data_IF_387345426351
#
_entry.id   IF_387345426351
#
_cell.length_a   1.000
_cell.length_b   1.000
_cell.length_c   1.000
_cell.angle_alpha   90.00
_cell.angle_beta   90.00
_cell.angle_gamma   90.00
#
_symmetry.space_group_name_H-M   'P 1'
#
loop_
_entity.id
_entity.type
_entity.pdbx_description
1 polymer ?
#
# COMPACT_ATOMS: atom_id res chain seq x y z
N UNK A 1 9.46 19.49 2.52
CA UNK A 1 10.72 18.86 1.82
C UNK A 1 10.42 18.14 0.70
N UNK A 2 11.29 17.51 -0.24
CA UNK A 2 11.30 16.93 -1.38
C UNK A 2 11.45 15.41 -1.24
N UNK A 3 10.39 15.11 -1.64
CA UNK A 3 11.01 13.35 -1.23
C UNK A 3 11.95 12.71 -1.43
N UNK A 4 13.02 11.82 -0.88
CA UNK A 4 14.00 11.52 -1.13
C UNK A 4 13.75 10.01 -1.76
N UNK A 5 13.54 10.26 -3.06
CA UNK A 5 13.58 9.29 -4.22
C UNK A 5 15.11 8.29 -4.28
N UNK A 6 14.70 6.89 -3.75
CA UNK A 6 16.20 5.89 -3.56
C UNK A 6 16.58 5.55 -4.47
N UNK A 7 15.35 4.67 -5.48
CA UNK A 7 14.89 3.99 -6.53
C UNK A 7 13.70 3.86 -7.42
N UNK A 8 14.30 3.87 -8.87
CA UNK A 8 13.26 4.07 -9.54
C UNK A 8 13.37 2.87 -10.85
N UNK A 9 12.22 2.20 -11.36
CA UNK A 9 12.17 1.39 -12.23
C UNK A 9 11.32 1.96 -13.39
N UNK A 10 10.87 1.43 -14.75
CA UNK A 10 9.86 1.25 -15.86
C UNK A 10 9.78 -0.02 -16.07
N UNK A 11 8.24 0.00 -16.17
CA UNK A 11 6.98 -1.49 -16.51
C UNK A 11 6.24 -1.12 -17.09
N UNK A 12 6.42 -0.99 -18.89
CA UNK A 12 5.70 -1.22 -19.71
C UNK A 12 5.69 0.53 -19.77
N UNK A 13 6.51 1.33 -19.52
CA UNK A 13 5.93 3.11 -19.56
C UNK A 13 4.97 3.20 -18.26
N UNK A 14 5.27 2.61 -17.21
CA UNK A 14 4.50 3.17 -15.80
C UNK A 14 5.87 2.50 -15.24
N UNK A 15 6.00 3.79 -14.36
CA UNK A 15 7.36 3.91 -13.31
C UNK A 15 6.95 3.07 -11.64
N UNK A 16 7.56 2.27 -10.88
CA UNK A 16 7.78 2.29 -10.18
C UNK A 16 8.65 2.48 -9.24
N UNK A 17 8.43 3.39 -8.17
CA UNK A 17 9.20 4.63 -7.35
C UNK A 17 9.47 4.19 -5.80
N UNK A 18 10.87 3.59 -5.43
CA UNK A 18 10.94 3.56 -4.01
C UNK A 18 11.34 4.94 -3.11
N UNK A 19 10.65 5.50 -2.35
CA UNK A 19 11.08 6.81 -1.39
C UNK A 19 11.14 6.18 0.01
N UNK A 20 11.68 7.11 0.47
CA UNK A 20 11.85 7.56 1.77
C UNK A 20 10.83 8.70 2.81
N UNK A 21 9.88 8.52 2.99
CA UNK A 21 9.08 9.26 3.62
C UNK A 21 8.02 9.00 4.82
N UNK A 22 6.80 9.81 4.84
CA UNK A 22 6.32 9.88 5.47
C UNK A 22 4.95 9.69 4.29
N UNK A 23 4.14 8.16 4.47
CA UNK A 23 2.92 8.17 3.26
C UNK A 23 2.16 9.32 3.41
N UNK A 24 1.42 9.82 4.69
CA UNK A 24 0.81 10.14 5.23
C UNK A 24 0.24 11.73 4.72
N UNK A 25 1.90 12.16 3.72
CA UNK A 25 2.11 13.13 3.82
C UNK A 25 2.21 13.51 2.19
N UNK A 26 1.82 12.30 1.49
CA UNK A 26 2.39 12.25 -0.12
C UNK A 26 1.10 12.57 -0.70
N UNK A 27 1.34 13.71 -1.69
CA UNK A 27 0.43 14.45 -2.71
C UNK A 27 -0.02 12.87 -3.84
N UNK A 28 -0.63 11.74 -3.38
CA UNK A 28 -1.34 10.64 -4.52
C UNK A 28 -2.84 10.90 -4.67
N UNK A 29 -3.05 10.12 -5.55
CA UNK A 29 -4.83 9.71 -6.05
C UNK A 29 -5.07 8.89 -4.11
N UNK A 30 -4.21 7.99 -3.77
CA UNK A 30 -4.42 7.07 -2.82
C UNK A 30 -3.07 6.33 -2.41
N UNK A 31 -2.98 6.24 -0.76
CA UNK A 31 -1.91 5.47 -0.20
C UNK A 31 -3.11 4.35 0.36
N UNK A 32 -2.28 2.88 0.39
CA UNK A 32 -3.35 1.85 1.12
C UNK A 32 -2.49 2.12 2.75
N UNK A 33 -3.64 1.35 3.56
CA UNK A 33 -3.08 0.88 4.31
C UNK A 33 -3.73 0.03 4.84
N UNK A 34 -2.71 -0.86 5.69
CA UNK A 34 -2.89 -2.58 5.77
C UNK A 34 -3.78 -2.51 7.33
N UNK A 35 -5.11 -2.86 6.55
CA UNK A 35 -5.74 -2.62 7.74
C UNK A 35 -6.26 -4.28 8.62
N UNK A 36 -6.43 -4.33 9.70
CA UNK A 36 -7.62 -5.11 10.36
C UNK A 36 -8.80 -5.28 10.01
N UNK A 37 -9.55 -7.09 9.92
CA UNK A 37 -11.05 -7.17 10.14
C UNK A 37 -11.89 -6.48 10.36
N UNK A 38 -11.54 -5.58 11.79
CA UNK A 38 -13.12 -4.95 12.17
C UNK A 38 -12.74 -3.27 12.06
N UNK A 39 -11.52 -3.30 10.76
CA UNK A 39 -11.42 -1.49 9.82
C UNK A 39 -10.90 -0.43 11.01
N UNK A 40 -10.21 -1.04 12.12
CA UNK A 40 -10.33 0.00 12.85
C UNK A 40 -8.48 0.48 12.23
N UNK A 41 -8.66 1.76 13.06
CA UNK A 41 -7.26 2.86 12.56
C UNK A 41 -6.10 2.49 13.74
N UNK A 42 -6.61 1.71 14.99
CA UNK A 42 -5.51 1.92 15.80
C UNK A 42 -4.45 2.69 16.00
N UNK A 43 -3.58 2.12 16.34
CA UNK A 43 -2.04 3.00 17.12
C UNK A 43 -0.76 3.03 15.87
N UNK A 44 -0.24 3.38 15.61
CA UNK A 44 1.23 4.16 15.13
C UNK A 44 0.23 4.53 14.10
N UNK A 45 0.49 3.98 12.10
CA UNK A 45 0.33 4.76 11.24
C UNK A 45 -1.32 4.89 11.21
N UNK A 46 -2.35 4.03 11.67
CA UNK A 46 -3.65 4.16 11.71
C UNK A 46 -3.75 5.33 12.26
N UNK A 47 -3.06 5.96 13.75
CA UNK A 47 -3.34 7.03 14.28
C UNK A 47 -3.04 8.22 13.91
N UNK A 48 -1.91 8.05 12.70
CA UNK A 48 -1.68 9.02 12.43
C UNK A 48 -2.57 9.46 11.03
N UNK A 49 -3.61 8.34 10.74
CA UNK A 49 -4.49 8.93 9.80
C UNK A 49 -5.46 9.55 10.78
N UNK A 50 -5.76 9.13 11.40
CA UNK A 50 -6.94 9.69 12.35
C UNK A 50 -6.49 11.09 12.75
N UNK A 51 -5.53 11.65 13.37
CA UNK A 51 -5.11 12.39 13.71
C UNK A 51 -4.88 13.46 12.68
N UNK A 52 -4.15 13.27 11.48
CA UNK A 52 -4.18 14.19 10.30
C UNK A 52 -5.27 14.39 9.20
N UNK A 53 -5.58 13.02 9.40
CA UNK A 53 -7.29 12.85 8.50
C UNK A 53 -8.27 13.39 9.23
N UNK A 54 -8.46 13.69 10.22
CA UNK A 54 -9.65 13.73 11.13
C UNK A 54 -10.75 12.71 10.90
N UNK A 55 -12.12 12.84 11.67
CA UNK A 55 -12.99 12.05 12.13
C UNK A 55 -13.71 11.31 11.16
N UNK A 56 -13.72 11.96 9.40
CA UNK A 56 -14.55 11.59 9.06
C UNK A 56 -13.92 10.05 8.38
N UNK A 57 -12.56 10.00 8.33
CA UNK A 57 -12.59 8.83 8.17
C UNK A 57 -13.30 7.20 8.70
N UNK A 58 -13.34 7.44 10.01
CA UNK A 58 -13.62 6.63 11.00
C UNK A 58 -15.00 7.00 10.76
N UNK A 59 -15.82 7.53 10.37
CA UNK A 59 -17.64 7.52 10.09
C UNK A 59 -17.11 6.80 8.70
N UNK A 60 -16.53 6.93 8.02
CA UNK A 60 -17.11 6.18 6.71
C UNK A 60 -16.50 4.70 7.05
N UNK A 61 -15.62 4.33 8.14
CA UNK A 61 -15.27 2.94 7.92
C UNK A 61 -16.44 2.10 8.94
N UNK A 62 -17.06 3.16 10.34
CA UNK A 62 -17.93 2.60 10.80
C UNK A 62 -19.29 2.13 9.96
N UNK A 63 -19.69 2.96 8.84
CA UNK A 63 -20.71 2.31 8.19
C UNK A 63 -20.33 1.00 7.17
N UNK A 64 -19.05 0.57 7.43
CA UNK A 64 -19.15 -0.50 6.52
C UNK A 64 -19.15 -2.22 7.26
N UNK A 65 -19.74 -3.15 6.50
CA UNK A 65 -19.32 -4.71 7.16
C UNK A 65 -18.52 -5.27 7.28
N UNK A 66 -18.20 -6.16 8.32
CA UNK A 66 -17.04 -6.77 8.19
C UNK A 66 -16.53 -6.93 7.00
N UNK A 67 -14.98 -7.12 7.12
CA UNK A 67 -14.14 -7.71 5.71
C UNK A 67 -13.79 -9.04 5.84
N UNK A 68 -13.05 -9.85 5.14
CA UNK A 68 -12.54 -10.96 4.76
C UNK A 68 -11.10 -10.38 4.70
N UNK A 69 -9.84 -11.46 4.90
CA UNK A 69 -8.63 -11.44 4.16
C UNK A 69 -8.65 -11.30 2.82
N UNK A 70 -7.77 -10.32 2.44
CA UNK A 70 -8.14 -10.18 0.87
C UNK A 70 -8.65 -8.91 0.47
N UNK A 71 -9.83 -8.35 1.30
CA UNK A 71 -10.94 -7.64 0.48
C UNK A 71 -10.45 -6.15 0.98
N UNK A 72 -10.68 -5.29 -0.07
CA UNK A 72 -10.26 -3.93 0.15
C UNK A 72 -11.56 -2.88 0.24
N UNK A 73 -11.07 -1.73 0.33
CA UNK A 73 -12.30 -1.03 1.12
C UNK A 73 -11.40 0.35 0.49
N UNK A 74 -12.33 1.36 0.11
CA UNK A 74 -11.85 3.31 -0.26
C UNK A 74 -12.43 4.01 0.47
N UNK A 75 -11.88 4.63 1.39
CA UNK A 75 -12.67 5.92 1.47
C UNK A 75 -12.06 7.62 1.12
N UNK A 76 -12.61 8.27 1.59
CA UNK A 76 -11.95 9.32 1.43
C UNK A 76 -10.58 9.64 2.55
N UNK A 77 -9.83 10.93 2.32
CA UNK A 77 -8.93 10.74 2.85
C UNK A 77 -8.72 12.10 3.95
N UNK A 78 -10.48 12.42 4.07
CA UNK A 78 -10.18 13.80 5.01
C UNK A 78 -9.06 14.81 4.86
N UNK A 79 -8.47 15.30 5.49
CA UNK A 79 -7.63 16.47 5.64
C UNK A 79 -6.72 16.52 5.12
N UNK A 80 -5.62 15.13 4.85
CA UNK A 80 -4.42 14.63 4.14
C UNK A 80 -4.79 14.91 2.46
N UNK A 81 -3.27 15.01 1.69
CA UNK A 81 -2.92 15.54 1.10
C UNK A 81 -3.51 14.26 -0.08
N UNK A 82 -3.23 13.25 0.05
CA UNK A 82 -3.81 11.77 -0.75
C UNK A 82 -5.49 12.32 -0.90
N UNK A 83 -6.23 11.47 -1.68
CA UNK A 83 -7.33 11.94 -2.19
C UNK A 83 -8.07 10.78 -1.58
N UNK A 84 -8.09 9.34 -1.10
CA UNK A 84 -8.53 8.30 -0.57
C UNK A 84 -7.38 7.51 0.21
N UNK A 85 -8.47 6.75 0.66
CA UNK A 85 -7.40 5.96 1.54
C UNK A 85 -7.81 4.48 0.73
N UNK A 86 -6.86 3.25 0.61
CA UNK A 86 -7.07 1.85 0.68
C UNK A 86 -6.88 1.29 1.71
N UNK A 87 -7.84 0.68 2.31
CA UNK A 87 -7.54 -0.39 3.32
C UNK A 87 -7.88 -1.40 3.19
N UNK A 88 -6.71 -2.26 3.03
CA UNK A 88 -6.63 -3.56 2.94
C UNK A 88 -6.14 -4.09 3.59
N UNK A 89 -7.24 -5.76 3.75
CA UNK A 89 -7.13 -6.46 4.94
C UNK A 89 -6.60 -7.69 4.62
N UNK A 90 -5.11 -7.51 4.76
CA UNK A 90 -4.11 -8.39 4.71
C UNK A 90 -4.19 -10.02 5.38
N UNK A 91 -3.80 -10.53 5.41
CA UNK A 91 -3.04 -11.90 6.36
C UNK A 91 -2.93 -11.62 7.52
N UNK A 92 -3.80 -12.05 8.78
CA UNK A 92 -3.27 -12.07 10.43
C UNK A 92 -1.91 -12.69 10.29
N UNK A 93 -1.70 -12.23 11.78
CA UNK A 93 -0.34 -13.23 11.88
C UNK A 93 -0.80 -14.71 12.19
N UNK A 94 0.40 -15.43 11.53
CA UNK A 94 0.11 -16.51 11.75
C UNK A 94 -1.19 -17.19 10.78
N UNK A 95 -1.52 -16.45 10.43
CA UNK A 95 -2.89 -16.91 9.38
C UNK A 95 -2.15 -17.77 8.23
N UNK A 96 -3.02 -19.04 8.00
CA UNK A 96 -2.23 -19.97 6.87
C UNK A 96 -2.33 -19.10 5.42
N UNK A 97 -1.11 -19.89 4.71
CA UNK A 97 -0.79 -19.02 3.46
C UNK A 97 -0.84 -17.80 3.12
N UNK A 98 0.44 -17.25 3.90
CA UNK A 98 0.66 -15.77 4.04
C UNK A 98 0.70 -15.31 3.02
N UNK A 99 1.83 -15.83 1.82
CA UNK A 99 2.76 -15.28 0.78
C UNK A 99 1.25 -15.52 0.05
N UNK A 100 0.26 -16.28 -0.74
CA UNK A 100 -0.62 -16.03 -1.53
C UNK A 100 -1.93 -15.44 -1.13
N UNK A 101 -1.94 -14.87 0.28
CA UNK A 101 -2.85 -14.42 0.68
C UNK A 101 -2.65 -12.74 0.61
N UNK A 102 -1.38 -12.37 0.56
CA UNK A 102 -0.56 -11.44 0.38
C UNK A 102 -0.87 -10.95 -0.81
N UNK A 103 -0.27 -11.45 -1.94
CA UNK A 103 -0.27 -11.62 -3.17
C UNK A 103 -1.49 -11.18 -3.72
N UNK A 104 -2.81 -11.53 -3.47
CA UNK A 104 -4.22 -11.59 -3.72
C UNK A 104 -4.58 -9.88 -3.24
N UNK A 105 -4.58 -9.65 -2.02
CA UNK A 105 -4.57 -8.22 -1.00
C UNK A 105 -3.67 -7.03 -2.08
N UNK A 106 -2.84 -7.45 -2.31
CA UNK A 106 -2.00 -6.49 -3.04
C UNK A 106 -2.79 -6.30 -4.57
N UNK A 107 -2.80 -7.35 -4.97
CA UNK A 107 -3.36 -7.14 -6.46
C UNK A 107 -5.20 -6.59 -6.11
N UNK A 108 -5.92 -6.53 -5.54
CA UNK A 108 -7.20 -6.15 -4.94
C UNK A 108 -7.13 -4.81 -4.50
N UNK A 109 -5.70 -4.14 -3.93
CA UNK A 109 -5.19 -2.88 -4.15
C UNK A 109 -5.10 -2.20 -5.65
N UNK A 110 -4.39 -2.47 -6.02
CA UNK A 110 -4.26 -2.06 -7.82
C UNK A 110 -5.61 -1.96 -8.65
N UNK A 111 -6.39 -3.07 -8.00
CA UNK A 111 -7.52 -3.30 -8.94
C UNK A 111 -8.81 -1.88 -8.58
N UNK A 112 -8.95 -2.22 -7.31
CA UNK A 112 -9.53 -1.15 -6.94
C UNK A 112 -9.09 0.24 -6.96
N UNK A 113 -8.03 0.62 -7.44
CA UNK A 113 -6.96 1.89 -7.69
C UNK A 113 -7.80 1.54 -9.01
N UNK A 114 -8.09 1.05 -10.48
CA UNK A 114 -8.05 1.22 -11.30
C UNK A 114 -9.26 1.42 -11.38
N UNK A 115 -10.33 0.74 -10.84
CA UNK A 115 -11.70 0.61 -10.87
C UNK A 115 -12.28 2.13 -11.05
N UNK A 116 -11.53 3.21 -10.11
CA UNK A 116 -11.90 4.67 -9.41
C UNK A 116 -10.88 5.49 -10.34
N UNK A 117 -10.04 4.77 -11.54
CA UNK A 117 -9.14 5.90 -12.21
C UNK A 117 -8.12 6.32 -11.61
N UNK A 118 -7.69 5.70 -10.19
CA UNK A 118 -6.42 6.17 -9.66
C UNK A 118 -5.43 6.52 -10.80
N UNK A 119 -4.35 6.89 -10.67
CA UNK A 119 -3.22 7.16 -11.58
C UNK A 119 -1.97 7.09 -10.87
N UNK A 120 -1.74 7.15 -9.53
CA UNK A 120 -0.77 7.38 -8.73
C UNK A 120 -1.10 6.72 -7.79
N UNK A 121 -0.44 5.47 -6.92
CA UNK A 121 -0.89 4.83 -5.85
C UNK A 121 0.12 4.86 -4.50
N UNK A 122 0.35 4.94 -3.30
CA UNK A 122 1.39 4.37 -2.43
C UNK A 122 0.81 3.48 -1.94
N UNK A 123 1.70 2.68 -1.36
CA UNK A 123 2.47 1.31 -0.67
C UNK A 123 2.56 1.20 0.52
N UNK A 124 2.37 1.27 1.61
CA UNK A 124 3.80 1.02 2.18
C UNK A 124 4.50 -0.66 2.71
N UNK A 125 5.31 -1.07 2.94
CA UNK A 125 5.79 -2.60 3.29
C UNK A 125 4.99 -3.17 3.94
N UNK A 126 3.78 -3.82 3.09
CA UNK A 126 2.49 -4.46 3.96
C UNK A 126 2.58 -5.98 4.81
N UNK A 127 2.40 -5.80 5.70
CA UNK A 127 2.27 -6.81 7.15
C UNK A 127 3.31 -6.41 7.53
N UNK A 128 4.83 -5.47 7.96
CA UNK A 128 5.63 -5.85 7.89
C UNK A 128 5.63 -5.19 9.39
N UNK A 129 5.39 -4.80 10.11
CA UNK A 129 5.35 -4.07 11.04
C UNK A 129 4.03 -4.76 11.72
N UNK A 130 3.33 -4.91 12.48
CA UNK A 130 2.36 -5.47 13.39
C UNK A 130 1.84 -6.96 12.96
N UNK A 131 1.96 -7.01 11.55
CA UNK A 131 1.42 -8.53 11.30
C UNK A 131 2.47 -9.18 10.87
N UNK A 132 3.74 -8.75 11.31
CA UNK A 132 5.19 -9.76 11.25
C UNK A 132 5.38 -10.39 10.07
N UNK A 133 4.94 -9.95 8.66
CA UNK A 133 5.32 -10.16 7.73
C UNK A 133 6.96 -9.94 7.56
N UNK A 134 7.89 -11.21 7.10
CA UNK A 134 9.10 -10.88 7.28
C UNK A 134 9.11 -10.00 5.64
N UNK A 135 10.29 -8.47 6.38
CA UNK A 135 10.48 -7.76 4.97
C UNK A 135 10.98 -8.43 3.64
N UNK A 136 11.97 -9.26 3.94
CA UNK A 136 12.08 -9.70 1.99
C UNK A 136 11.21 -10.57 1.53
N UNK A 137 10.20 -11.42 2.39
CA UNK A 137 9.14 -11.69 1.66
C UNK A 137 7.81 -10.64 1.41
N UNK A 138 7.64 -9.42 2.11
CA UNK A 138 7.36 -8.52 1.76
C UNK A 138 7.39 -8.04 0.50
N UNK A 139 8.80 -7.68 0.28
CA UNK A 139 9.36 -7.06 -0.89
C UNK A 139 9.18 -8.14 -2.04
N UNK A 140 9.60 -9.26 -1.75
CA UNK A 140 9.55 -9.85 -3.22
C UNK A 140 7.99 -10.07 -3.49
N UNK A 141 7.39 -10.14 -2.79
CA UNK A 141 5.63 -10.52 -3.29
C UNK A 141 5.21 -9.53 -3.75
N UNK A 142 4.89 -8.18 -3.18
CA UNK A 142 5.07 -6.83 -3.74
C UNK A 142 5.14 -6.56 -4.70
N UNK A 143 6.85 -6.80 -5.10
CA UNK A 143 7.58 -6.45 -6.31
C UNK A 143 6.72 -7.16 -7.53
N UNK A 144 6.47 -8.65 -7.02
CA UNK A 144 6.28 -9.32 -8.02
C UNK A 144 5.17 -9.16 -8.65
N UNK A 145 3.94 -8.66 -7.50
CA UNK A 145 2.69 -8.56 -7.85
C UNK A 145 2.64 -7.50 -8.74
N UNK A 146 3.30 -6.41 -8.42
CA UNK A 146 3.26 -4.81 -9.21
C UNK A 146 3.69 -4.81 -10.26
N UNK A 147 4.60 -5.88 -10.70
CA UNK A 147 5.30 -6.23 -12.09
C UNK A 147 3.90 -6.65 -12.68
N UNK A 148 3.46 -7.88 -12.59
CA UNK A 148 2.51 -8.37 -13.16
C UNK A 148 1.33 -7.69 -13.36
N UNK A 149 1.18 -6.77 -12.50
CA UNK A 149 -0.20 -6.03 -13.08
C UNK A 149 0.08 -4.97 -13.42
N UNK A 150 1.32 -4.30 -13.41
CA UNK A 150 1.62 -3.04 -14.34
C UNK A 150 2.31 -3.64 -16.52
N UNK A 151 2.42 -4.91 -16.09
CA UNK A 151 2.53 -5.77 -17.56
C UNK A 151 1.64 -5.44 -18.20
N UNK A 152 -0.06 -6.04 -17.82
CA UNK A 152 -1.15 -5.77 -18.26
C UNK A 152 -1.51 -4.14 -18.60
N UNK A 153 -2.96 -4.61 -18.91
CA UNK A 153 -3.84 -3.49 -19.02
C UNK A 153 -4.42 -2.83 -17.89
N UNK A 154 -3.69 -1.64 -17.53
CA UNK A 154 -4.22 -0.52 -16.37
C UNK A 154 -3.80 0.39 -16.77
N UNK A 155 -4.73 1.54 -16.07
CA UNK A 155 -4.69 3.21 -15.96
C UNK A 155 -3.69 3.88 -14.73
N UNK A 156 -3.31 2.85 -14.35
CA UNK A 156 -2.33 3.41 -13.06
C UNK A 156 -0.65 3.67 -14.10
N UNK A 157 -0.59 4.98 -13.77
CA UNK A 157 0.83 5.50 -14.45
C UNK A 157 2.29 5.46 -13.24
N UNK A 158 2.08 5.12 -12.34
CA UNK A 158 2.56 5.27 -11.07
C UNK A 158 2.25 4.41 -9.66
N UNK A 159 3.43 3.44 -9.23
CA UNK A 159 3.45 3.30 -7.68
C UNK A 159 4.48 3.33 -7.35
N UNK A 160 4.13 4.09 -6.03
CA UNK A 160 5.10 4.72 -5.10
C UNK A 160 5.45 3.63 -3.94
N UNK A 161 6.22 2.78 -3.81
CA UNK A 161 6.70 2.13 -2.33
C UNK A 161 7.20 3.22 -1.27
N UNK A 162 6.62 3.37 0.08
CA UNK A 162 7.00 4.37 1.18
C UNK A 162 7.92 3.60 1.92
N UNK A 163 8.19 4.02 2.39
CA UNK A 163 9.31 3.01 3.21
C UNK A 163 9.73 4.10 4.80
N UNK A 164 9.77 3.70 5.90
CA UNK A 164 9.82 4.54 6.32
C UNK A 164 11.33 4.88 7.56
N UNK A 165 12.16 4.13 7.05
CA UNK A 165 13.68 3.94 7.35
C UNK A 165 14.53 3.13 6.46
N UNK A 166 15.38 2.82 7.30
CA UNK A 166 16.43 1.89 6.43
C UNK A 166 16.27 0.50 6.32
N UNK A 167 15.60 -0.22 7.68
CA UNK A 167 15.33 -1.14 8.35
C UNK A 167 14.32 -1.83 6.70
N UNK A 168 13.38 -1.22 6.64
CA UNK A 168 12.57 -1.22 5.43
C UNK A 168 12.89 -1.54 4.07
N UNK A 169 13.76 -0.21 3.94
CA UNK A 169 14.46 0.30 2.74
C UNK A 169 15.37 -0.82 1.90
N UNK A 170 16.38 -1.40 2.80
CA UNK A 170 17.16 -2.47 2.37
C UNK A 170 16.66 -3.83 1.28
N UNK A 171 15.59 -4.45 1.72
CA UNK A 171 15.02 -5.60 1.30
C UNK A 171 14.60 -4.71 -0.38
N UNK A 172 13.97 -3.87 -0.28
CA UNK A 172 13.31 -2.97 -1.67
C UNK A 172 14.10 -2.32 -2.89
N UNK A 173 15.11 -2.08 -2.00
CA UNK A 173 16.62 -1.72 -2.70
C UNK A 173 16.98 -2.92 -3.26
N UNK A 174 17.34 -3.57 -2.50
CA UNK A 174 18.20 -4.94 -3.18
C UNK A 174 17.25 -5.68 -4.36
N UNK A 175 16.07 -5.49 -4.15
CA UNK A 175 14.82 -6.33 -5.14
C UNK A 175 14.52 -5.73 -6.55
N UNK A 176 14.47 -4.36 -6.37
CA UNK A 176 13.65 -3.37 -7.48
C UNK A 176 14.24 -3.67 -8.70
N UNK A 177 16.12 -3.86 -9.00
CA UNK A 177 16.95 -3.87 -10.19
C UNK A 177 15.79 -5.30 -11.03
N UNK A 178 15.52 -6.50 -10.36
CA UNK A 178 15.41 -7.52 -10.81
C UNK A 178 13.67 -6.76 -11.41
N UNK A 179 13.20 -5.89 -11.12
CA UNK A 179 11.89 -5.97 -12.35
C UNK A 179 12.06 -5.19 -13.56
N UNK A 180 13.20 -4.96 -13.71
CA UNK A 180 14.16 -4.73 -15.18
C UNK A 180 14.46 -5.79 -16.08
N UNK A 181 14.37 -7.08 -15.49
CA UNK A 181 14.75 -8.30 -16.20
C UNK A 181 13.53 -9.27 -17.18
#
# INVERSE_FOLDING_TARGET
MAQAVCEQVEIHGRTVRLIRDDITLLDVDAFVFYAGHDLALGSGFGNAISVRGGPGIKKELDELEPVRTGDVVVTGAGNLKAQHIIHAVGPRFNEPDTEGKLRTTIANCLKAADEKGMKRIALPPMGAGFYAVPLDLCARVMLETIKGYLEGETGIEEVVICVVDRRELVPFEAQLPSLNR
#
